data_IF_233416713900
#
_entry.id   IF_233416713900
#
_cell.length_a   1.000
_cell.length_b   1.000
_cell.length_c   1.000
_cell.angle_alpha   90.00
_cell.angle_beta   90.00
_cell.angle_gamma   90.00
#
_symmetry.space_group_name_H-M   'P 1'
#
loop_
_entity.id
_entity.type
_entity.pdbx_description
1 polymer ?
#
# COMPACT_ATOMS: atom_id res chain seq x y z
N UNK A 1 8.26 -17.97 3.13
CA UNK A 1 9.05 -17.04 3.06
C UNK A 1 10.34 -17.63 3.15
N UNK A 2 11.32 -17.57 1.74
CA UNK A 2 12.62 -17.75 1.97
C UNK A 2 13.56 -16.50 1.78
N UNK A 3 14.25 -15.82 3.27
CA UNK A 3 14.71 -15.17 3.07
C UNK A 3 16.29 -15.00 2.68
N UNK A 4 16.22 -14.82 1.13
CA UNK A 4 17.64 -14.84 0.88
C UNK A 4 18.55 -13.47 0.89
N UNK A 5 19.01 -13.86 2.70
CA UNK A 5 20.31 -12.59 2.81
C UNK A 5 21.29 -12.88 2.17
N UNK A 6 21.52 -11.13 1.32
CA UNK A 6 22.56 -10.88 0.56
C UNK A 6 22.78 -10.34 -0.90
N UNK A 7 21.38 -8.78 -0.32
CA UNK A 7 22.20 -7.48 -1.40
C UNK A 7 20.73 -6.58 -1.18
N UNK A 8 21.08 -5.58 -1.15
CA UNK A 8 20.02 -4.62 -0.39
C UNK A 8 19.61 -4.09 -2.26
N UNK A 9 18.64 -4.71 -2.79
CA UNK A 9 18.45 -4.78 -4.16
C UNK A 9 16.94 -3.54 -4.42
N UNK A 10 16.81 -2.62 -5.47
CA UNK A 10 15.44 -2.46 -5.66
C UNK A 10 14.32 -3.59 -5.91
N UNK A 11 14.89 -4.89 -6.06
CA UNK A 11 13.98 -5.91 -6.37
C UNK A 11 13.33 -6.17 -4.70
N UNK A 12 13.91 -6.40 -3.74
CA UNK A 12 13.11 -6.47 -2.38
C UNK A 12 12.22 -5.31 -1.93
N UNK A 13 12.62 -4.14 -2.42
CA UNK A 13 11.63 -2.93 -1.81
C UNK A 13 10.49 -3.23 -2.79
N UNK A 14 10.31 -3.71 -4.19
CA UNK A 14 9.42 -3.94 -5.30
C UNK A 14 8.44 -4.83 -4.74
N UNK A 15 9.84 -6.43 -4.18
CA UNK A 15 8.31 -7.25 -3.61
C UNK A 15 7.17 -6.60 -2.17
N UNK A 16 8.24 -6.03 -1.60
CA UNK A 16 7.96 -5.53 -0.08
C UNK A 16 6.62 -4.41 -1.00
N UNK A 17 6.40 -3.55 -1.48
CA UNK A 17 5.40 -3.11 -2.32
C UNK A 17 4.66 -3.54 -3.00
N UNK A 18 4.55 -4.73 -3.88
CA UNK A 18 4.26 -5.90 -4.10
C UNK A 18 2.38 -6.14 -3.29
N UNK A 19 3.52 -6.88 -2.27
CA UNK A 19 2.46 -7.36 -1.13
C UNK A 19 1.51 -6.41 -0.49
N UNK A 20 2.66 -4.93 -0.25
CA UNK A 20 1.52 -3.68 0.56
C UNK A 20 -0.06 -3.17 -0.47
N UNK A 21 0.72 -3.04 -1.41
CA UNK A 21 -0.30 -2.50 -2.45
C UNK A 21 -1.49 -3.58 -2.87
N UNK A 22 -1.36 -4.59 -3.00
CA UNK A 22 -2.27 -5.57 -2.90
C UNK A 22 -2.95 -5.82 -1.96
N UNK A 23 -2.73 -5.66 -0.95
CA UNK A 23 -3.40 -5.74 0.66
C UNK A 23 -4.38 -3.96 0.84
N UNK A 24 -3.52 -3.05 0.48
CA UNK A 24 -4.29 -1.31 0.67
C UNK A 24 -5.64 -1.30 -0.46
N UNK A 25 -5.29 -2.23 -1.58
CA UNK A 25 -6.45 -2.05 -2.37
C UNK A 25 -7.77 -3.27 -2.03
N UNK A 26 -7.26 -4.38 -1.59
CA UNK A 26 -8.16 -5.22 -1.09
C UNK A 26 -8.92 -4.46 0.58
N UNK A 27 -8.53 -3.72 1.21
CA UNK A 27 -8.46 -3.03 2.33
C UNK A 27 -9.97 -2.33 1.72
N UNK A 28 -9.40 -1.47 0.89
CA UNK A 28 -11.04 -0.64 0.45
C UNK A 28 -12.43 -1.33 -0.14
N UNK A 29 -11.85 -2.92 -0.08
CA UNK A 29 -13.46 -3.81 -0.56
C UNK A 29 -13.75 -3.95 0.98
N UNK A 30 -12.80 -4.65 1.29
CA UNK A 30 -13.24 -4.95 3.13
C UNK A 30 -13.53 -3.76 4.27
N UNK A 31 -13.26 -2.78 3.85
CA UNK A 31 -14.26 -1.40 4.55
C UNK A 31 -15.79 -1.35 4.20
N UNK A 32 -15.50 -2.01 2.70
CA UNK A 32 -17.34 -1.41 2.68
C UNK A 32 -18.05 -2.27 2.55
N UNK A 33 -17.68 -3.39 2.50
CA UNK A 33 -18.56 -4.72 2.97
C UNK A 33 -18.68 -5.11 4.41
N UNK A 34 -17.86 -4.44 5.28
CA UNK A 34 -18.39 -4.60 6.93
C UNK A 34 -19.10 -3.70 7.53
N UNK A 35 -19.15 -2.55 6.43
CA UNK A 35 -19.95 -0.85 7.05
C UNK A 35 -20.87 -0.77 5.46
N UNK A 36 -21.97 -1.79 5.92
CA UNK A 36 -22.78 -1.33 4.85
C UNK A 36 -23.80 -0.53 4.37
N UNK A 37 -23.61 0.71 5.44
CA UNK A 37 -23.84 1.83 5.78
C UNK A 37 -23.32 2.78 5.33
N UNK A 38 -22.46 2.43 5.33
CA UNK A 38 -21.07 3.90 4.67
C UNK A 38 -21.55 5.16 4.35
N UNK A 39 -20.89 6.08 4.54
CA UNK A 39 -21.56 7.26 3.63
C UNK A 39 -21.12 7.27 2.28
N UNK A 40 -21.66 7.66 1.35
CA UNK A 40 -21.87 7.81 0.06
C UNK A 40 -20.60 8.33 0.02
N UNK A 41 -19.83 9.45 0.14
CA UNK A 41 -18.53 10.17 0.22
C UNK A 41 -17.22 9.51 0.45
N UNK A 42 -17.44 8.60 1.42
CA UNK A 42 -16.45 7.80 1.39
C UNK A 42 -16.83 6.28 0.91
N UNK A 43 -17.68 5.29 0.21
CA UNK A 43 -18.02 4.72 -0.70
C UNK A 43 -17.34 5.08 -1.54
N UNK A 44 -17.91 6.18 -2.15
CA UNK A 44 -17.07 7.23 -3.31
C UNK A 44 -15.53 6.92 -3.45
N UNK A 45 -15.00 7.45 -2.63
CA UNK A 45 -13.50 7.71 -2.54
C UNK A 45 -12.64 6.58 -2.14
N UNK A 46 -13.05 5.60 -1.37
CA UNK A 46 -13.01 4.21 -1.09
C UNK A 46 -12.35 3.72 -2.34
N UNK A 47 -13.35 3.40 -3.60
CA UNK A 47 -13.34 3.36 -4.78
C UNK A 47 -12.39 3.68 -5.67
N UNK A 48 -12.41 5.56 -5.62
CA UNK A 48 -11.00 5.88 -5.83
C UNK A 48 -9.65 5.87 -5.89
N UNK A 49 -9.73 4.84 -4.54
CA UNK A 49 -8.51 4.61 -3.80
C UNK A 49 -8.39 3.21 -4.25
N UNK A 50 -8.93 2.13 -4.41
CA UNK A 50 -9.33 1.00 -5.16
C UNK A 50 -8.53 1.03 -6.52
N UNK A 51 -9.06 2.03 -7.22
CA UNK A 51 -8.51 2.30 -8.54
C UNK A 51 -6.87 2.62 -8.74
N UNK A 52 -6.72 3.69 -8.08
CA UNK A 52 -5.42 4.18 -7.49
C UNK A 52 -4.35 3.15 -7.15
N UNK A 53 -4.49 2.82 -6.03
CA UNK A 53 -3.75 1.20 -5.76
C UNK A 53 -3.91 0.74 -6.23
N UNK A 54 -4.82 0.00 -6.90
CA UNK A 54 -4.57 -1.50 -8.05
C UNK A 54 -3.67 -0.79 -9.03
N UNK A 55 -3.81 0.50 -10.14
CA UNK A 55 -2.80 1.03 -10.81
C UNK A 55 -0.94 1.22 -10.36
N UNK A 56 -1.01 1.12 -9.21
CA UNK A 56 0.38 1.46 -8.38
C UNK A 56 0.57 0.11 -8.59
N UNK A 57 -0.19 -0.66 -7.75
CA UNK A 57 0.36 -2.41 -7.71
C UNK A 57 0.53 -2.88 -9.04
N UNK A 58 0.00 -2.99 -10.31
CA UNK A 58 0.03 -3.51 -11.40
C UNK A 58 1.54 -2.82 -12.26
N UNK A 59 1.56 -1.28 -12.11
CA UNK A 59 3.44 -0.28 -12.12
C UNK A 59 4.54 -1.82 -11.45
N UNK A 60 4.35 -1.79 -9.70
CA UNK A 60 4.82 -2.49 -9.30
C UNK A 60 5.27 -4.23 -9.85
N UNK A 61 4.30 -4.63 -9.87
CA UNK A 61 4.44 -5.94 -10.87
C UNK A 61 4.94 -6.08 -12.53
N UNK A 62 5.11 -4.60 -13.32
CA UNK A 62 5.57 -4.54 -14.56
C UNK A 62 6.84 -4.12 -14.69
N UNK A 63 7.22 -3.49 -13.36
CA UNK A 63 8.71 -3.08 -12.62
C UNK A 63 9.78 -4.41 -12.04
N UNK A 64 8.81 -5.19 -11.54
CA UNK A 64 9.44 -6.46 -10.94
C UNK A 64 9.94 -7.37 -12.01
N UNK A 65 8.74 -7.47 -12.88
CA UNK A 65 9.16 -8.68 -13.79
C UNK A 65 10.34 -8.11 -14.64
N UNK A 66 10.26 -6.92 -15.49
CA UNK A 66 11.10 -6.07 -15.97
C UNK A 66 12.69 -5.96 -15.34
N UNK A 67 12.84 -5.93 -13.81
CA UNK A 67 14.21 -5.82 -13.20
C UNK A 67 14.72 -7.94 -13.22
N UNK A 68 13.53 -8.39 -12.95
CA UNK A 68 14.04 -9.76 -12.57
C UNK A 68 14.21 -10.35 -14.15
N UNK A 69 13.97 -9.99 -15.32
CA UNK A 69 14.45 -10.47 -16.41
C UNK A 69 15.59 -9.94 -16.99
N UNK A 70 15.72 -8.50 -17.34
CA UNK A 70 17.13 -7.81 -17.56
C UNK A 70 18.22 -7.51 -16.26
N UNK A 71 17.52 -7.73 -15.17
CA UNK A 71 19.28 -7.65 -14.04
C UNK A 71 19.41 -6.24 -13.43
N UNK A 72 20.08 -5.93 -12.98
CA UNK A 72 20.67 -4.78 -12.77
C UNK A 72 21.14 -3.85 -13.91
N UNK A 73 21.87 -4.49 -15.31
CA UNK A 73 22.13 -4.26 -16.29
C UNK A 73 22.24 -3.23 -16.86
N UNK A 74 20.54 -2.60 -17.00
CA UNK A 74 19.97 -1.26 -16.83
C UNK A 74 19.75 -0.24 -15.45
N UNK A 75 21.14 0.72 -15.30
CA UNK A 75 20.78 1.57 -14.04
C UNK A 75 19.31 2.41 -14.04
N UNK A 76 18.85 2.86 -15.36
CA UNK A 76 17.51 3.41 -15.76
C UNK A 76 16.43 2.73 -14.87
N UNK A 77 16.59 1.00 -14.91
CA UNK A 77 14.99 0.51 -14.77
C UNK A 77 15.23 0.82 -12.89
N UNK A 78 16.44 0.75 -12.35
CA UNK A 78 16.71 0.13 -10.53
C UNK A 78 16.37 1.95 -10.32
N UNK A 79 16.83 2.92 -11.23
CA UNK A 79 16.06 4.43 -10.71
C UNK A 79 14.57 4.56 -10.72
N UNK A 80 13.72 4.10 -11.63
CA UNK A 80 12.56 3.89 -12.07
C UNK A 80 11.88 3.04 -10.96
N UNK A 81 12.46 2.17 -10.13
CA UNK A 81 11.93 1.29 -8.75
C UNK A 81 11.95 2.08 -7.63
N UNK A 82 13.04 2.75 -7.70
CA UNK A 82 13.08 3.76 -6.68
C UNK A 82 12.18 4.73 -6.72
N UNK A 83 11.86 5.58 -7.74
CA UNK A 83 10.82 6.46 -7.77
C UNK A 83 9.45 5.97 -7.68
N UNK A 84 9.02 4.65 -8.20
CA UNK A 84 7.95 4.09 -7.79
C UNK A 84 7.74 3.58 -6.12
N UNK A 85 8.79 3.51 -5.76
CA UNK A 85 8.78 2.83 -4.28
C UNK A 85 8.43 4.13 -3.11
N UNK A 86 9.44 5.20 -3.62
CA UNK A 86 8.89 6.61 -2.98
C UNK A 86 7.67 7.04 -3.00
N UNK A 87 6.74 7.48 -4.29
CA UNK A 87 5.44 7.06 -4.51
C UNK A 87 4.53 6.11 -4.07
N UNK A 88 5.08 5.49 -3.84
CA UNK A 88 4.11 4.06 -3.11
C UNK A 88 3.87 4.26 -1.69
N UNK A 89 5.31 4.99 -0.94
CA UNK A 89 5.26 5.39 0.66
C UNK A 89 4.49 6.21 0.70
N UNK A 90 4.50 7.34 -0.11
CA UNK A 90 3.74 8.41 -0.42
C UNK A 90 2.22 8.08 -0.15
N UNK A 91 1.72 6.85 -1.21
CA UNK A 91 0.25 7.04 -1.23
C UNK A 91 -0.30 6.16 -0.32
N UNK A 92 0.94 5.30 0.30
CA UNK A 92 0.19 4.38 1.59
C UNK A 92 -0.15 5.35 2.90
N UNK A 93 0.48 6.67 2.97
CA UNK A 93 0.78 8.00 4.01
C UNK A 93 -0.78 8.77 3.86
N UNK A 94 -1.35 8.73 2.14
CA UNK A 94 -2.09 9.71 2.02
C UNK A 94 -3.45 8.40 2.14
N UNK A 95 -3.38 7.51 2.06
CA UNK A 95 -4.02 6.29 2.56
C UNK A 95 -4.51 6.45 4.24
N UNK A 96 -3.24 6.07 4.93
CA UNK A 96 -3.51 5.90 6.15
C UNK A 96 -4.32 7.36 6.67
N UNK A 97 -4.21 8.70 6.12
CA UNK A 97 -4.51 9.71 6.62
C UNK A 97 -6.17 9.80 6.15
N UNK A 98 -6.39 9.15 4.80
CA UNK A 98 -8.26 8.99 4.67
C UNK A 98 -8.82 8.09 5.46
N UNK A 99 -8.68 7.15 5.91
CA UNK A 99 -8.36 6.15 7.07
C UNK A 99 -8.97 6.72 8.09
N UNK A 100 -8.02 7.18 8.86
CA UNK A 100 -8.21 8.37 10.03
C UNK A 100 -9.01 9.24 9.94
N UNK A 101 -9.60 9.71 8.43
CA UNK A 101 -11.01 10.81 8.19
C UNK A 101 -12.50 9.91 8.28
N UNK A 102 -12.27 8.80 8.17
CA UNK A 102 -13.33 7.48 8.25
C UNK A 102 -13.09 7.53 9.42
N UNK A 103 -12.81 6.84 10.52
CA UNK A 103 -12.50 7.29 12.00
C UNK A 103 -13.33 8.24 12.45
N UNK A 104 -12.61 9.43 12.09
CA UNK A 104 -13.49 10.32 13.23
C UNK A 104 -14.43 11.50 12.21
N UNK A 105 -15.05 11.20 11.19
CA UNK A 105 -15.89 12.09 10.37
C UNK A 105 -17.07 10.88 10.73
N UNK A 106 -16.86 9.65 9.80
CA UNK A 106 -18.46 8.25 9.75
C UNK A 106 -19.15 8.24 11.12
N UNK A 107 -20.10 8.73 10.79
CA UNK A 107 -21.00 8.31 11.60
C UNK A 107 -21.36 6.56 11.91
N UNK A 108 -21.34 6.21 10.70
CA UNK A 108 -21.80 4.49 10.66
C UNK A 108 -20.45 4.02 11.84
N UNK A 109 -19.31 4.24 11.23
CA UNK A 109 -17.89 3.76 11.82
C UNK A 109 -18.13 4.09 12.62
N UNK A 110 -18.29 5.10 13.58
CA UNK A 110 -18.39 5.70 15.13
C UNK A 110 -19.17 4.44 15.70
N UNK A 111 -20.70 4.00 15.13
CA UNK A 111 -21.40 3.26 15.50
C UNK A 111 -21.12 1.38 15.89
N UNK A 112 -20.11 1.66 14.79
CA UNK A 112 -19.54 0.29 15.06
C UNK A 112 -18.13 -0.41 15.07
N UNK A 113 -18.19 -0.56 16.62
CA UNK A 113 -17.14 -1.02 16.78
C UNK A 113 -15.84 -1.53 16.51
N UNK A 114 -16.59 -2.48 15.71
CA UNK A 114 -15.81 -3.65 15.04
C UNK A 114 -15.28 -3.21 13.88
N UNK A 115 -16.13 -2.36 13.13
CA UNK A 115 -15.49 -1.55 11.75
C UNK A 115 -13.93 -0.83 12.30
N UNK A 116 -14.21 -0.05 13.45
CA UNK A 116 -13.78 0.52 13.97
C UNK A 116 -11.84 0.07 14.04
N UNK A 117 -12.35 -0.99 14.71
CA UNK A 117 -11.20 -1.74 15.51
C UNK A 117 -10.64 -2.71 13.93
N UNK A 118 -11.02 -2.95 12.82
CA UNK A 118 -10.57 -3.31 11.74
C UNK A 118 -9.81 -2.04 10.90
N UNK A 119 -10.48 -1.05 10.62
CA UNK A 119 -10.01 0.23 10.11
C UNK A 119 -8.64 0.51 10.72
N UNK A 120 -8.24 0.54 12.14
CA UNK A 120 -7.17 0.48 12.55
C UNK A 120 -6.05 -0.02 12.85
N UNK A 121 -6.73 -1.54 12.53
CA UNK A 121 -5.91 -2.53 12.09
C UNK A 121 -5.32 -2.17 10.67
N UNK A 122 -5.63 -2.40 9.70
CA UNK A 122 -5.58 -1.95 8.12
C UNK A 122 -4.79 -0.77 8.42
N UNK A 123 -4.75 0.68 9.47
CA UNK A 123 -3.78 1.69 9.24
C UNK A 123 -2.77 1.16 9.85
N UNK A 124 -2.38 0.07 10.74
CA UNK A 124 -1.32 -0.20 11.26
C UNK A 124 0.01 -1.25 10.09
N UNK A 125 -1.23 -1.57 9.56
CA UNK A 125 -0.72 -2.36 8.86
C UNK A 125 0.53 -1.96 7.27
N UNK A 126 -0.71 -0.48 6.94
CA UNK A 126 -0.44 0.86 6.41
C UNK A 126 1.19 1.47 6.62
N UNK A 127 1.47 1.54 7.99
CA UNK A 127 2.08 2.03 8.75
C UNK A 127 3.45 1.28 8.47
N UNK A 128 3.46 0.15 9.04
CA UNK A 128 4.27 -1.06 9.03
C UNK A 128 4.88 -1.47 7.60
N UNK A 129 4.47 -1.38 6.64
CA UNK A 129 4.88 -1.28 5.09
C UNK A 129 5.69 0.40 4.91
N UNK A 130 5.29 1.19 5.08
CA UNK A 130 5.96 2.64 5.66
C UNK A 130 7.04 2.33 6.32
N UNK A 131 6.95 1.91 7.53
CA UNK A 131 8.20 1.93 8.63
C UNK A 131 9.30 0.88 7.98
N UNK A 132 9.01 -0.57 7.15
CA UNK A 132 9.82 -1.44 7.00
C UNK A 132 11.04 -0.89 5.50
N UNK A 133 9.87 -0.08 4.72
CA UNK A 133 10.61 0.22 3.18
C UNK A 133 11.28 1.51 4.00
N UNK A 134 10.91 2.14 4.63
CA UNK A 134 11.88 3.39 4.95
C UNK A 134 12.86 2.90 5.60
N UNK A 135 13.08 1.93 6.79
CA UNK A 135 14.44 1.02 7.40
C UNK A 135 15.39 0.02 6.09
N UNK A 136 14.84 -0.43 5.31
CA UNK A 136 15.38 -1.25 3.92
C UNK A 136 16.14 0.48 3.25
N UNK A 137 15.63 1.57 2.66
CA UNK A 137 15.93 2.26 2.36
C UNK A 137 17.37 3.27 2.88
N UNK A 138 17.39 3.32 4.45
CA UNK A 138 18.00 3.77 4.81
C UNK A 138 19.20 3.05 5.25
N UNK A 139 19.34 1.83 5.11
CA UNK A 139 20.34 0.83 5.20
C UNK A 139 21.21 0.95 4.32
N UNK A 140 20.88 1.55 3.11
CA UNK A 140 21.60 1.31 1.62
C UNK A 140 22.37 2.45 1.50
#
# INVERSE_FOLDING_TARGET
MQFSSGEQTPLRLLDEANFWKHQEYEHTNVIREIVPDLERKFVEELKEWERSLTRTHSQVIQLTETLVRYGNTQPVVADQALRLISFSLEQSGRFVKFLFEILDLSQAVKKNPTAAAVIKHIIRESEYFIGITQTICSQG
#
